data_IF_980538400813
#
_entry.id   IF_980538400813
#
_cell.length_a   1.000
_cell.length_b   1.000
_cell.length_c   1.000
_cell.angle_alpha   90.00
_cell.angle_beta   90.00
_cell.angle_gamma   90.00
#
_symmetry.space_group_name_H-M   'P 1'
#
loop_
_entity.id
_entity.type
_entity.pdbx_description
1 polymer ?
#
# COMPACT_ATOMS: atom_id res chain seq x y z
N UNK A 1 11.17 -17.03 -2.69
CA UNK A 1 10.44 -16.44 -4.00
C UNK A 1 9.13 -16.73 -4.30
N UNK A 2 8.50 -18.02 -4.08
CA UNK A 2 7.11 -17.79 -4.23
C UNK A 2 6.26 -18.08 -3.23
N UNK A 3 6.75 -17.75 -1.80
CA UNK A 3 5.86 -17.78 -0.37
C UNK A 3 5.66 -16.32 -0.30
N UNK A 4 7.06 -15.62 -0.67
CA UNK A 4 7.10 -13.96 -0.57
C UNK A 4 5.72 -13.16 -1.60
N UNK A 5 5.62 -13.76 -2.81
CA UNK A 5 4.51 -13.11 -3.61
C UNK A 5 3.23 -13.58 -3.54
N UNK A 6 3.27 -14.61 -2.82
CA UNK A 6 1.50 -15.15 -1.73
C UNK A 6 1.25 -14.71 -1.07
N UNK A 7 2.52 -14.23 -0.24
CA UNK A 7 2.31 -13.64 0.75
C UNK A 7 1.49 -11.79 0.69
N UNK A 8 2.11 -11.34 -0.19
CA UNK A 8 1.81 -10.46 -0.91
C UNK A 8 0.45 -10.23 -1.26
N UNK A 9 0.19 -11.50 -2.24
CA UNK A 9 -1.01 -11.74 -2.72
C UNK A 9 -2.53 -11.74 -1.99
N UNK A 10 -1.64 -12.90 -0.97
CA UNK A 10 -2.96 -13.02 0.40
C UNK A 10 -3.02 -11.37 1.18
N UNK A 11 -2.61 -10.91 1.45
CA UNK A 11 -2.39 -9.51 2.50
C UNK A 11 -3.11 -8.55 1.08
N UNK A 12 -2.88 -8.58 -0.13
CA UNK A 12 -3.64 -7.95 -0.78
C UNK A 12 -5.35 -8.51 -0.76
N UNK A 13 -5.38 -9.58 -1.08
CA UNK A 13 -6.95 -10.14 -0.56
C UNK A 13 -7.58 -9.73 0.63
N UNK A 14 -6.77 -9.74 1.61
CA UNK A 14 -7.20 -9.65 2.76
C UNK A 14 -7.46 -8.19 3.06
N UNK A 15 -6.34 -7.18 2.93
CA UNK A 15 -6.87 -5.73 2.70
C UNK A 15 -7.84 -5.03 1.54
N UNK A 16 -8.10 -5.30 0.47
CA UNK A 16 -9.10 -5.81 -0.34
C UNK A 16 -10.64 -6.01 0.63
N UNK A 17 -10.70 -7.28 1.04
CA UNK A 17 -11.57 -7.79 2.14
C UNK A 17 -12.12 -6.94 3.10
N UNK A 18 -11.11 -5.94 3.83
CA UNK A 18 -11.67 -5.03 4.49
C UNK A 18 -12.18 -4.00 4.13
N UNK A 19 -11.47 -3.65 2.61
CA UNK A 19 -12.30 -2.16 2.11
C UNK A 19 -13.35 -2.74 1.66
N UNK A 20 -13.97 -3.97 1.25
CA UNK A 20 -15.30 -4.25 1.20
C UNK A 20 -16.11 -4.64 2.85
N UNK A 21 -15.82 -4.77 3.42
CA UNK A 21 -16.69 -4.63 5.12
C UNK A 21 -16.32 -3.53 5.94
N UNK A 22 -16.32 -2.36 5.21
CA UNK A 22 -16.41 -0.66 5.41
C UNK A 22 -17.56 -0.68 6.13
N UNK A 23 -18.83 -1.42 5.66
CA UNK A 23 -20.14 -1.37 6.14
C UNK A 23 -20.27 -1.62 7.76
N UNK A 24 -18.95 -3.02 7.99
CA UNK A 24 -19.32 -3.82 9.24
C UNK A 24 -18.26 -3.02 10.21
N UNK A 25 -17.39 -2.66 9.73
CA UNK A 25 -16.14 -2.18 10.32
C UNK A 25 -16.39 -0.63 10.63
N UNK A 26 -16.96 0.11 9.90
CA UNK A 26 -17.02 1.24 9.98
C UNK A 26 -15.60 2.37 9.92
N UNK A 27 -14.71 1.53 9.46
CA UNK A 27 -13.02 2.20 9.16
C UNK A 27 -13.29 2.53 7.62
N UNK A 28 -13.03 3.79 7.38
CA UNK A 28 -12.82 4.78 5.89
C UNK A 28 -12.32 3.80 4.93
N UNK A 29 -12.41 3.54 4.37
CA UNK A 29 -12.19 3.03 3.08
C UNK A 29 -10.61 3.24 2.45
N UNK A 30 -10.59 4.85 2.50
CA UNK A 30 -9.38 5.56 2.18
C UNK A 30 -7.72 5.05 3.11
N UNK A 31 -8.04 4.87 4.41
CA UNK A 31 -7.19 4.61 4.93
C UNK A 31 -6.74 3.29 5.39
N UNK A 32 -7.45 1.98 4.76
CA UNK A 32 -7.55 1.14 4.70
C UNK A 32 -6.92 0.57 3.18
N UNK A 33 -6.65 1.13 2.50
CA UNK A 33 -6.29 1.54 0.92
C UNK A 33 -5.08 1.79 1.32
N UNK A 34 -4.85 3.03 2.42
CA UNK A 34 -3.42 3.32 2.28
C UNK A 34 -2.61 2.05 3.18
N UNK A 35 -3.20 1.41 4.20
CA UNK A 35 -2.73 0.73 5.13
C UNK A 35 -1.91 -1.25 4.17
N UNK A 36 -2.93 -1.11 3.26
CA UNK A 36 -2.75 -2.35 2.35
C UNK A 36 -1.77 -2.33 1.16
N UNK A 37 -1.66 -0.62 1.15
CA UNK A 37 -0.56 -0.43 0.10
C UNK A 37 0.74 -0.19 0.71
N UNK A 38 0.74 0.14 2.14
CA UNK A 38 2.22 0.15 2.66
C UNK A 38 2.48 -1.23 2.96
N UNK A 39 1.58 -2.17 3.49
CA UNK A 39 1.82 -3.83 4.00
C UNK A 39 2.24 -4.29 2.40
N UNK A 40 1.89 -4.02 1.62
CA UNK A 40 2.39 -4.12 0.11
C UNK A 40 4.26 -4.27 -0.01
N UNK A 41 4.21 -3.13 0.49
CA UNK A 41 5.80 -2.37 0.03
C UNK A 41 6.42 -2.90 1.42
N UNK A 42 5.77 -2.73 2.31
CA UNK A 42 7.12 -3.68 3.00
C UNK A 42 7.64 -5.00 3.27
N UNK A 43 6.57 -5.53 2.52
CA UNK A 43 6.92 -7.49 2.19
C UNK A 43 8.02 -7.55 0.63
N UNK A 44 7.74 -6.29 -0.24
CA UNK A 44 8.07 -6.48 -1.12
C UNK A 44 9.67 -5.72 -1.05
N UNK A 45 9.83 -4.57 0.15
CA UNK A 45 11.40 -4.80 0.80
C UNK A 45 12.45 -6.03 1.15
N UNK A 46 11.44 -7.01 1.37
CA UNK A 46 12.06 -8.07 2.19
C UNK A 46 12.81 -8.51 1.06
N UNK A 47 12.50 -8.85 0.20
CA UNK A 47 14.08 -9.42 -1.30
C UNK A 47 13.43 -8.62 -2.34
N UNK A 48 14.02 -7.07 -2.43
CA UNK A 48 13.45 -6.16 -4.09
C UNK A 48 14.04 -6.88 -4.97
N UNK A 49 15.64 -7.38 -4.30
CA UNK A 49 16.29 -7.95 -5.84
C UNK A 49 15.87 -9.10 -6.15
N UNK A 50 14.72 -9.41 -6.15
CA UNK A 50 14.39 -11.29 -6.79
C UNK A 50 13.03 -10.53 -7.67
N UNK A 51 12.80 -9.28 -7.44
CA UNK A 51 11.80 -8.36 -8.59
C UNK A 51 12.26 -7.73 -9.13
N UNK A 52 12.98 -6.82 -9.31
CA UNK A 52 13.97 -5.47 -9.93
C UNK A 52 15.28 -6.83 -10.39
N UNK A 53 15.29 -7.07 -11.53
CA UNK A 53 16.72 -8.35 -12.27
C UNK A 53 17.60 -6.80 -13.41
N UNK A 54 18.30 -6.39 -12.67
CA UNK A 54 19.18 -5.48 -12.96
C UNK A 54 19.56 -4.25 -11.81
N UNK A 55 19.39 -4.36 -10.93
CA UNK A 55 19.67 -3.08 -9.83
C UNK A 55 20.74 -3.43 -8.73
N UNK A 56 22.02 -3.56 -8.49
CA UNK A 56 22.63 -4.41 -7.27
C UNK A 56 23.23 -3.38 -6.39
N UNK A 57 22.92 -3.88 -5.43
CA UNK A 57 23.26 -2.96 -4.17
C UNK A 57 22.62 -1.83 -3.70
N UNK A 58 23.57 -0.39 -3.49
CA UNK A 58 22.94 0.43 -3.22
C UNK A 58 22.36 1.40 -4.63
N UNK A 59 22.19 1.17 -5.70
CA UNK A 59 20.85 1.44 -6.68
C UNK A 59 19.83 1.07 -6.38
N UNK A 60 19.58 -0.20 -6.20
CA UNK A 60 18.48 -0.98 -6.01
C UNK A 60 17.74 -0.20 -4.80
N UNK A 61 18.48 -0.02 -3.90
CA UNK A 61 18.24 0.41 -2.78
C UNK A 61 17.70 2.47 -3.30
N UNK A 62 18.10 3.15 -3.59
CA UNK A 62 17.68 4.56 -4.29
C UNK A 62 16.42 4.25 -5.46
N UNK A 63 16.69 3.35 -6.45
CA UNK A 63 15.33 3.16 -7.05
C UNK A 63 14.48 3.03 -6.12
N UNK A 64 13.85 1.69 -5.43
CA UNK A 64 13.05 1.63 -4.64
C UNK A 64 12.35 2.59 -3.97
N UNK A 65 13.24 3.43 -3.30
CA UNK A 65 13.07 4.76 -2.56
C UNK A 65 12.32 5.77 -3.30
N UNK A 66 12.80 6.17 -4.40
CA UNK A 66 12.43 7.00 -5.31
C UNK A 66 10.72 6.53 -5.56
N UNK A 67 10.65 5.10 -6.26
CA UNK A 67 9.15 4.74 -6.30
C UNK A 67 8.42 4.44 -5.41
N UNK A 68 8.90 4.30 -4.05
CA UNK A 68 7.93 4.45 -3.06
C UNK A 68 7.58 5.91 -2.60
N UNK A 69 8.61 6.61 -2.94
CA UNK A 69 8.18 8.25 -2.47
C UNK A 69 7.26 8.68 -3.71
N UNK A 70 7.34 8.29 -4.86
CA UNK A 70 6.47 8.54 -6.07
C UNK A 70 5.39 8.04 -5.86
N UNK A 71 4.78 6.68 -5.83
CA UNK A 71 3.94 6.40 -5.95
C UNK A 71 3.22 6.10 -4.24
N UNK A 72 3.83 6.09 -3.16
CA UNK A 72 3.15 6.06 -1.82
C UNK A 72 2.96 8.15 -1.69
N UNK A 73 4.03 8.91 -1.89
CA UNK A 73 3.78 9.99 -1.66
C UNK A 73 2.84 10.96 -2.68
N UNK A 74 2.56 10.24 -4.02
CA UNK A 74 0.82 10.98 -4.52
C UNK A 74 -0.48 9.97 -4.07
N UNK A 75 -0.44 8.55 -3.97
CA UNK A 75 -1.20 8.09 -3.23
C UNK A 75 -1.67 8.89 -2.08
N UNK A 76 -0.65 8.53 -1.34
CA UNK A 76 -1.30 9.07 0.48
C UNK A 76 -1.78 10.59 0.06
N UNK A 77 -1.87 11.38 -0.28
CA UNK A 77 -1.74 12.76 -1.02
C UNK A 77 -3.32 13.05 -1.26
N UNK A 78 -3.88 12.53 -2.51
CA UNK A 78 -4.98 12.04 -2.58
C UNK A 78 -6.07 11.66 -1.78
N UNK A 79 -5.56 9.91 -1.31
CA UNK A 79 -6.25 9.58 -0.02
C UNK A 79 -6.36 10.32 1.37
N UNK A 80 -5.58 11.55 1.62
CA UNK A 80 -5.76 12.20 2.71
C UNK A 80 -6.80 13.05 2.36
N UNK A 81 -6.90 13.60 1.52
CA UNK A 81 -7.68 14.62 1.03
C UNK A 81 -9.87 13.65 0.93
N UNK A 82 -9.75 12.73 0.15
CA UNK A 82 -10.39 12.39 -0.14
C UNK A 82 -11.04 11.48 1.43
N UNK A 83 -9.85 10.87 2.42
CA UNK A 83 -10.75 11.20 3.88
C UNK A 83 -10.89 12.25 4.89
N UNK A 84 -10.49 12.87 4.77
CA UNK A 84 -10.77 14.93 4.77
C UNK A 84 -12.10 14.91 4.20
N UNK A 85 -12.64 14.89 3.06
CA UNK A 85 -13.65 14.68 1.98
C UNK A 85 -14.73 13.65 2.78
N UNK A 86 -14.94 12.97 2.97
CA UNK A 86 -15.78 11.87 3.39
C UNK A 86 -15.89 12.12 4.99
N UNK A 87 -15.00 12.38 5.83
CA UNK A 87 -15.39 12.74 7.52
C UNK A 87 -16.04 13.92 7.56
N UNK A 88 -16.01 14.94 6.44
CA UNK A 88 -17.21 16.37 6.57
C UNK A 88 -18.18 15.59 6.09
N UNK A 89 -18.30 14.91 5.04
CA UNK A 89 -20.07 14.07 4.37
C UNK A 89 -20.33 13.14 5.71
N UNK A 90 -19.68 12.85 6.66
CA UNK A 90 -20.27 11.98 8.08
C UNK A 90 -20.86 12.73 9.21
N UNK A 91 -19.97 13.76 9.23
CA UNK A 91 -20.37 14.98 10.34
C UNK A 91 -21.93 15.56 9.96
N UNK A 92 -21.99 15.74 8.83
CA UNK A 92 -22.95 17.34 8.23
C UNK A 92 -24.35 16.28 8.39
#
# INVERSE_FOLDING_TARGET
>A
MSSLTIAIVVMFCVGYLFIALESVTKVNKAAIALLMFVVCWTLFMVDPSSYLPGATGQALINEVSEAIEKHLGGTSTTLFFLMGAMTIVEIV
#
